data_IF_163163405863
#
_entry.id   IF_163163405863
#
_cell.length_a   1.000
_cell.length_b   1.000
_cell.length_c   1.000
_cell.angle_alpha   90.00
_cell.angle_beta   90.00
_cell.angle_gamma   90.00
#
_symmetry.space_group_name_H-M   'P 1'
#
loop_
_entity.id
_entity.type
_entity.pdbx_description
1 polymer ?
#
# COMPACT_ATOMS: atom_id res chain seq x y z
N UNK A 1 19.58 3.58 23.32
CA UNK A 1 18.89 2.42 23.64
C UNK A 1 17.61 2.39 23.32
N UNK A 2 17.22 1.86 21.76
CA UNK A 2 15.88 1.86 20.99
C UNK A 2 14.81 1.58 22.22
N UNK A 3 14.49 2.63 22.62
CA UNK A 3 13.01 2.56 22.89
C UNK A 3 11.72 1.36 22.14
N UNK A 4 11.71 0.62 22.38
CA UNK A 4 10.68 -0.38 21.40
C UNK A 4 9.38 0.06 21.71
N UNK A 5 9.00 0.89 21.52
CA UNK A 5 7.39 1.59 21.55
C UNK A 5 6.76 0.31 21.72
N UNK A 6 6.29 -0.35 22.81
CA UNK A 6 5.36 -2.23 23.46
C UNK A 6 4.07 -1.52 21.85
N UNK A 7 4.69 -1.92 21.22
CA UNK A 7 3.09 -1.51 19.38
C UNK A 7 1.92 -2.42 19.92
N UNK A 8 2.24 -3.39 20.86
CA UNK A 8 0.13 -3.61 21.62
C UNK A 8 -0.27 -2.63 22.18
N UNK A 9 0.27 -1.68 22.83
CA UNK A 9 -0.59 -1.00 23.35
C UNK A 9 -1.26 0.30 22.33
N UNK A 10 -0.38 0.16 21.00
CA UNK A 10 -1.01 0.68 20.02
C UNK A 10 -2.16 -0.03 19.45
N UNK A 11 -2.32 -1.28 19.62
CA UNK A 11 -3.14 -1.65 18.49
C UNK A 11 -4.55 -1.59 19.62
N UNK A 12 -5.50 -1.58 18.84
CA UNK A 12 -6.80 -1.22 18.88
C UNK A 12 -7.55 -2.60 19.00
N UNK A 13 -8.82 -2.84 20.15
CA UNK A 13 -9.52 -3.77 19.86
C UNK A 13 -10.54 -3.56 18.85
N UNK A 14 -11.48 -4.85 18.53
CA UNK A 14 -11.73 -4.70 17.21
C UNK A 14 -12.79 -4.06 17.55
N UNK A 15 -13.80 -3.86 18.58
CA UNK A 15 -15.04 -3.05 18.93
C UNK A 15 -13.97 -1.52 18.73
N UNK A 16 -13.04 -0.73 19.62
CA UNK A 16 -12.10 0.11 19.32
C UNK A 16 -12.25 0.52 17.86
N UNK A 17 -11.36 -0.26 17.31
CA UNK A 17 -11.59 0.13 15.65
C UNK A 17 -12.46 0.27 14.77
N UNK A 18 -13.39 -0.32 15.35
CA UNK A 18 -14.77 0.09 14.49
C UNK A 18 -15.25 1.07 14.74
N UNK A 19 -15.46 1.78 16.06
CA UNK A 19 -15.61 3.04 16.94
C UNK A 19 -14.64 4.36 16.17
N UNK A 20 -14.17 3.71 16.03
CA UNK A 20 -12.63 4.99 15.58
C UNK A 20 -13.00 5.30 14.28
N UNK A 21 -12.97 3.89 13.16
CA UNK A 21 -13.53 4.27 12.01
C UNK A 21 -14.61 5.02 11.60
N UNK A 22 -15.77 4.78 12.51
CA UNK A 22 -17.04 5.54 12.50
C UNK A 22 -16.99 7.34 12.59
N UNK A 23 -16.04 7.29 13.38
CA UNK A 23 -16.04 8.55 14.22
C UNK A 23 -14.72 9.80 13.33
N UNK A 24 -13.48 9.26 13.07
CA UNK A 24 -12.07 10.19 12.67
C UNK A 24 -11.68 8.93 11.70
N UNK A 25 -10.80 9.94 10.61
CA UNK A 25 -10.31 9.80 9.38
C UNK A 25 -9.58 9.01 10.43
N UNK A 26 -8.37 7.57 9.29
CA UNK A 26 -8.39 6.96 9.38
C UNK A 26 -7.10 7.36 8.64
N UNK A 27 -5.43 7.19 9.64
CA UNK A 27 -4.13 7.55 8.43
C UNK A 27 -3.86 6.09 7.98
N UNK A 28 -3.26 6.30 7.29
CA UNK A 28 -3.24 4.98 6.17
C UNK A 28 -1.73 5.12 5.11
N UNK A 29 -0.91 4.31 4.98
CA UNK A 29 0.14 4.49 3.79
C UNK A 29 -0.28 3.50 3.25
N UNK A 30 0.31 4.00 1.46
CA UNK A 30 0.02 2.84 0.87
C UNK A 30 1.20 2.65 -0.19
N UNK A 31 2.04 1.63 -0.08
CA UNK A 31 3.05 1.54 -0.94
C UNK A 31 3.03 1.03 -2.49
N UNK A 32 3.41 1.20 -3.31
CA UNK A 32 3.40 0.83 -4.54
C UNK A 32 4.82 0.29 -4.74
N UNK A 33 5.45 -0.94 -4.36
CA UNK A 33 6.42 -1.61 -4.84
C UNK A 33 6.91 -2.04 -6.48
N UNK A 34 8.29 -1.11 -6.54
CA UNK A 34 8.68 -1.07 -8.07
C UNK A 34 10.17 -1.43 -7.36
N UNK A 35 10.58 -2.21 -8.99
CA UNK A 35 11.98 -2.75 -9.13
C UNK A 35 12.37 -1.45 -10.24
N UNK A 36 13.89 -0.95 -10.65
CA UNK A 36 14.50 -0.28 -10.90
C UNK A 36 15.70 -0.54 -11.91
N UNK A 37 15.96 0.00 -12.54
CA UNK A 37 17.40 -0.44 -13.39
C UNK A 37 18.54 0.34 -12.96
N UNK A 38 19.46 0.23 -13.39
CA UNK A 38 21.09 0.96 -12.76
C UNK A 38 20.50 2.48 -13.31
N UNK A 39 19.66 2.79 -13.64
CA UNK A 39 19.15 4.38 -14.03
C UNK A 39 18.73 4.69 -12.92
N UNK A 40 17.71 4.02 -12.14
CA UNK A 40 16.60 4.40 -11.51
C UNK A 40 15.30 3.92 -11.93
N UNK A 41 14.90 3.65 -13.63
CA UNK A 41 13.76 3.90 -13.95
C UNK A 41 13.24 2.49 -13.52
N UNK A 42 12.14 3.01 -13.44
CA UNK A 42 10.89 1.47 -12.97
C UNK A 42 10.56 0.78 -14.35
N UNK A 43 11.35 -0.71 -13.89
CA UNK A 43 11.26 -1.85 -15.07
C UNK A 43 9.83 -2.90 -14.51
N UNK A 44 9.68 -2.77 -13.48
CA UNK A 44 8.45 -3.39 -13.00
C UNK A 44 7.56 -3.02 -12.23
N UNK A 45 6.34 -3.02 -11.55
CA UNK A 45 5.55 -3.04 -10.43
C UNK A 45 5.02 -4.17 -9.89
N UNK A 46 5.42 -4.13 -8.65
CA UNK A 46 4.84 -5.46 -7.85
C UNK A 46 3.39 -5.13 -7.21
N UNK A 47 2.81 -6.17 -7.56
CA UNK A 47 0.95 -6.38 -7.34
C UNK A 47 1.05 -7.62 -5.87
N UNK A 48 0.21 -7.10 -4.91
CA UNK A 48 -0.33 -8.49 -4.43
C UNK A 48 -1.69 -9.13 -4.88
N UNK A 49 -1.73 -10.43 -4.84
CA UNK A 49 -3.18 -10.83 -5.08
C UNK A 49 -3.56 -11.36 -3.62
N UNK A 50 -5.02 -11.01 -3.47
CA UNK A 50 -5.65 -11.06 -2.26
C UNK A 50 -6.81 -11.66 -2.08
N UNK A 51 -7.32 -12.17 -1.57
CA UNK A 51 -8.75 -12.80 -1.34
C UNK A 51 -9.73 -12.04 -0.62
N UNK A 52 -10.98 -11.65 -1.16
CA UNK A 52 -11.85 -10.76 -0.87
C UNK A 52 -13.04 -11.90 0.09
N UNK A 53 -13.34 -10.81 1.17
CA UNK A 53 -14.78 -11.50 1.93
C UNK A 53 -15.62 -12.41 1.24
N UNK A 54 -15.94 -11.87 0.16
CA UNK A 54 -16.71 -12.68 -1.26
C UNK A 54 -16.40 -13.97 -1.53
N UNK A 55 -15.41 -13.83 -1.93
CA UNK A 55 -14.17 -15.30 -2.15
C UNK A 55 -13.81 -14.70 -3.51
N UNK A 56 -14.02 -13.87 -3.76
CA UNK A 56 -12.86 -13.28 -5.31
C UNK A 56 -11.84 -12.81 -5.10
N UNK A 57 -10.87 -12.47 -6.19
CA UNK A 57 -9.55 -12.30 -5.67
C UNK A 57 -9.36 -10.73 -6.06
N UNK A 58 -8.44 -9.67 -5.48
CA UNK A 58 -7.62 -8.93 -5.83
C UNK A 58 -6.46 -8.16 -6.10
N UNK A 59 -6.07 -8.03 -7.07
CA UNK A 59 -5.01 -7.34 -7.20
C UNK A 59 -4.82 -6.01 -6.25
N UNK A 60 -4.16 -5.93 -5.29
CA UNK A 60 -3.34 -4.55 -4.75
C UNK A 60 -1.90 -3.96 -4.12
N UNK A 61 -1.43 -3.35 -3.73
CA UNK A 61 -0.87 -2.49 -3.28
C UNK A 61 -0.37 -2.87 -1.82
N UNK A 62 0.83 -2.49 -1.74
CA UNK A 62 1.24 -2.65 -0.10
C UNK A 62 0.21 -1.90 0.20
N UNK A 63 -0.32 -2.05 1.35
CA UNK A 63 -1.36 -0.84 2.50
C UNK A 63 -1.75 -1.32 3.37
N UNK A 64 -1.74 -0.54 4.60
CA UNK A 64 -2.14 -0.64 5.99
C UNK A 64 -2.07 0.86 7.11
N UNK A 65 -2.95 0.70 7.79
CA UNK A 65 -3.08 1.55 9.08
C UNK A 65 -1.81 1.81 9.95
N UNK A 66 -1.54 3.46 9.95
CA UNK A 66 -0.30 4.01 11.35
C UNK A 66 -0.62 3.89 12.09
N UNK A 67 0.07 3.10 13.01
CA UNK A 67 -0.41 2.80 14.77
C UNK A 67 -0.36 3.95 15.43
N UNK A 68 -0.89 4.35 16.61
CA UNK A 68 -0.54 5.19 17.58
C UNK A 68 0.93 5.69 18.10
N UNK A 69 0.94 6.63 17.93
CA UNK A 69 3.00 6.81 18.52
C UNK A 69 3.95 6.27 17.28
N UNK A 70 3.18 5.80 16.11
CA UNK A 70 4.25 4.98 15.25
C UNK A 70 4.59 6.05 14.14
N UNK A 71 6.34 6.03 13.92
CA UNK A 71 6.21 7.28 12.86
C UNK A 71 5.75 6.84 11.33
N UNK A 72 5.19 7.37 10.28
CA UNK A 72 4.93 6.85 9.17
C UNK A 72 5.99 6.04 8.42
N UNK A 73 7.50 6.46 8.43
CA UNK A 73 8.80 5.51 7.93
C UNK A 73 8.56 4.26 8.64
N UNK A 74 8.12 4.14 9.58
CA UNK A 74 8.45 2.64 10.67
C UNK A 74 6.91 1.80 10.22
N UNK A 75 5.17 2.39 10.20
CA UNK A 75 4.58 2.06 9.20
C UNK A 75 4.57 1.40 8.05
N UNK A 76 5.37 2.25 7.12
CA UNK A 76 5.73 2.15 5.85
C UNK A 76 6.74 0.49 6.06
N UNK A 77 7.75 0.79 6.35
CA UNK A 77 8.61 -0.47 6.27
C UNK A 77 7.69 -2.08 7.45
N UNK A 78 7.05 -1.56 7.93
CA UNK A 78 6.01 -2.51 8.65
C UNK A 78 5.78 -3.73 8.13
N UNK A 79 4.55 -2.37 7.10
CA UNK A 79 3.64 -3.33 6.06
C UNK A 79 4.38 -3.44 4.52
N UNK A 80 5.37 -3.79 4.42
CA UNK A 80 6.19 -3.82 3.35
C UNK A 80 6.63 -5.26 4.25
N UNK A 81 7.32 -4.95 4.92
CA UNK A 81 7.66 -6.21 6.12
C UNK A 81 6.88 -7.45 5.61
N UNK A 82 5.61 -6.89 6.17
CA UNK A 82 4.38 -7.89 6.48
C UNK A 82 3.74 -8.65 4.71
N UNK A 83 3.94 -7.91 3.97
CA UNK A 83 3.13 -8.23 2.87
C UNK A 83 4.03 -8.78 1.85
N UNK A 84 5.76 -8.17 1.75
CA UNK A 84 6.93 -8.30 1.06
C UNK A 84 7.74 -9.85 1.20
N UNK A 85 7.49 -9.71 2.80
CA UNK A 85 8.50 -10.79 3.74
C UNK A 85 9.93 -10.10 4.22
N UNK A 86 10.83 -10.20 5.20
CA UNK A 86 11.47 -9.99 5.90
C UNK A 86 12.86 -9.47 4.77
N UNK A 87 12.84 -10.33 3.47
CA UNK A 87 14.01 -9.81 2.83
C UNK A 87 13.94 -9.02 2.13
N UNK A 88 13.13 -8.09 2.00
CA UNK A 88 12.25 -6.91 0.68
C UNK A 88 13.25 -6.65 0.13
N UNK A 89 14.26 -5.64 1.75
CA UNK A 89 15.26 -5.13 0.90
C UNK A 89 14.55 -3.57 0.41
N UNK A 90 13.61 -2.84 1.03
CA UNK A 90 12.97 -1.78 0.54
C UNK A 90 13.90 -0.18 1.02
N UNK A 91 14.13 0.66 -0.15
CA UNK A 91 14.62 1.36 0.35
C UNK A 91 13.86 2.80 0.40
N UNK A 92 13.81 3.43 1.53
CA UNK A 92 12.77 3.93 2.12
C UNK A 92 13.67 5.34 3.19
N UNK A 93 13.91 6.32 2.63
CA UNK A 93 14.62 7.54 3.11
C UNK A 93 14.11 7.45 4.47
N UNK A 94 14.95 8.45 5.21
CA UNK A 94 14.95 8.59 6.85
C UNK A 94 13.68 9.84 7.01
N UNK A 95 13.35 10.53 6.01
CA UNK A 95 12.08 10.95 5.98
C UNK A 95 11.72 10.76 4.54
N UNK A 96 10.41 9.85 4.26
CA UNK A 96 10.05 9.24 3.29
C UNK A 96 9.05 10.76 2.99
N UNK A 97 8.91 10.90 1.28
CA UNK A 97 8.22 11.80 0.64
C UNK A 97 6.81 11.10 0.33
N UNK A 98 5.41 11.61 0.13
CA UNK A 98 4.31 10.78 -0.45
C UNK A 98 4.64 11.16 -1.64
N UNK A 99 4.21 11.18 -3.06
CA UNK A 99 3.45 11.26 -4.27
C UNK A 99 2.52 11.66 -4.20
N UNK A 100 1.34 11.54 -3.76
CA UNK A 100 0.45 11.78 -3.18
C UNK A 100 -0.25 11.30 -2.05
N UNK A 101 -0.97 11.84 -1.47
CA UNK A 101 -2.54 11.97 -0.74
C UNK A 101 -3.89 11.20 -0.70
N UNK A 102 -4.17 10.30 -0.96
CA UNK A 102 -4.97 9.60 -0.94
C UNK A 102 -6.55 9.62 -0.49
N UNK A 103 -7.41 9.70 -0.60
CA UNK A 103 -8.56 10.08 0.28
C UNK A 103 -9.52 8.81 -0.55
N UNK A 104 -9.50 7.61 0.72
CA UNK A 104 -10.74 6.74 0.51
C UNK A 104 -11.88 6.91 1.55
N UNK A 105 -13.19 6.89 0.57
CA UNK A 105 -14.88 7.19 1.66
C UNK A 105 -14.92 5.90 1.67
N UNK A 106 -16.34 5.35 2.26
CA UNK A 106 -17.13 4.56 2.27
C UNK A 106 -18.37 4.81 1.19
N UNK A 107 -18.36 5.98 0.32
CA UNK A 107 -18.90 6.51 -0.70
C UNK A 107 -18.14 7.02 -1.89
N UNK A 108 -17.57 5.59 -3.07
CA UNK A 108 -17.41 6.08 -3.86
C UNK A 108 -17.24 7.23 -5.10
N UNK A 109 -18.33 7.59 -4.99
CA UNK A 109 -18.53 9.05 -5.79
C UNK A 109 -17.60 10.04 -5.44
N UNK A 110 -17.14 10.40 -3.85
CA UNK A 110 -16.93 11.31 -3.58
C UNK A 110 -15.02 11.68 -4.44
N UNK A 111 -14.10 10.69 -4.19
CA UNK A 111 -12.91 10.97 -5.00
C UNK A 111 -12.77 9.84 -5.90
N UNK A 112 -13.74 9.08 -5.83
CA UNK A 112 -13.32 7.63 -6.69
C UNK A 112 -12.17 6.32 -5.87
N UNK A 113 -11.97 6.63 -4.67
CA UNK A 113 -10.96 5.78 -3.93
C UNK A 113 -11.99 5.47 -2.76
N UNK A 114 -12.49 4.07 -3.29
CA UNK A 114 -13.25 3.61 -1.86
C UNK A 114 -13.13 2.72 -1.00
N UNK A 115 -13.24 2.46 0.62
CA UNK A 115 -13.21 1.80 1.21
C UNK A 115 -14.31 1.73 2.15
N UNK A 116 -15.50 0.62 1.84
CA UNK A 116 -16.58 0.68 2.42
C UNK A 116 -16.85 0.61 4.24
N UNK A 117 -14.98 0.51 4.51
CA UNK A 117 -15.00 0.48 5.73
C UNK A 117 -15.25 1.80 6.83
N UNK A 118 -14.55 2.74 5.95
CA UNK A 118 -13.87 3.49 6.84
C UNK A 118 -13.68 4.97 5.77
N UNK A 119 -13.40 6.11 6.20
CA UNK A 119 -12.68 7.12 5.94
C UNK A 119 -11.50 6.91 6.02
N UNK A 120 -10.43 6.71 5.13
CA UNK A 120 -8.72 7.30 5.65
C UNK A 120 -8.43 8.12 4.47
N UNK A 121 -7.24 8.87 5.16
CA UNK A 121 -6.39 9.64 4.63
C UNK A 121 -4.95 8.43 4.43
N UNK A 122 -4.60 8.37 3.37
CA UNK A 122 -3.18 7.26 3.06
C UNK A 122 -2.11 8.52 2.26
N UNK A 123 -1.36 8.07 2.61
CA UNK A 123 0.37 8.80 1.85
C UNK A 123 0.51 7.83 1.71
N UNK A 124 0.55 8.10 0.17
CA UNK A 124 1.44 7.29 -1.03
C UNK A 124 2.41 7.42 -1.42
N UNK A 125 3.03 5.71 -1.82
CA UNK A 125 4.63 6.05 -1.91
C UNK A 125 4.70 5.16 -2.55
N UNK A 126 6.01 5.79 -3.31
CA UNK A 126 6.56 4.52 -4.84
C UNK A 126 7.48 4.19 -4.30
N UNK A 127 8.16 2.95 -3.77
CA UNK A 127 9.09 2.13 -2.87
C UNK A 127 9.90 0.71 -3.86
N UNK A 128 11.42 1.59 -4.50
CA UNK A 128 12.13 0.62 -4.62
C UNK A 128 12.38 -0.96 -3.61
N UNK A 129 12.15 -1.75 -4.37
CA UNK A 129 12.84 -3.12 -3.58
C UNK A 129 13.81 -4.23 -4.02
N UNK A 130 14.74 -3.54 -3.80
CA UNK A 130 15.77 -4.74 -3.90
C UNK A 130 15.97 -6.30 -3.72
N UNK A 131 15.39 -6.48 -2.66
CA UNK A 131 15.39 -7.74 -2.12
C UNK A 131 14.46 -8.95 -2.46
N UNK A 132 14.73 -10.22 -2.08
CA UNK A 132 13.97 -11.29 -2.48
C UNK A 132 12.75 -11.02 -1.62
N UNK A 133 11.99 -11.09 -2.39
CA UNK A 133 10.35 -11.56 -1.94
C UNK A 133 9.59 -12.14 -1.94
N UNK A 134 8.87 -13.05 -0.72
CA UNK A 134 8.20 -13.78 -0.31
C UNK A 134 6.64 -13.03 0.43
N UNK A 135 5.49 -13.14 -0.28
CA UNK A 135 4.18 -12.87 0.25
C UNK A 135 4.16 -13.47 0.89
N UNK A 136 3.21 -13.11 2.37
CA UNK A 136 3.16 -13.48 3.97
C UNK A 136 1.88 -13.33 4.07
N UNK A 137 1.58 -13.19 5.38
CA UNK A 137 0.28 -13.35 6.18
C UNK A 137 -0.97 -13.12 5.17
N UNK A 138 -1.64 -12.29 4.64
CA UNK A 138 -3.14 -12.16 3.78
C UNK A 138 -2.41 -12.03 2.28
N UNK A 139 -1.36 -11.99 1.86
CA UNK A 139 -1.25 -12.08 0.69
C UNK A 139 -1.14 -13.79 0.16
N UNK A 140 -1.70 -13.53 -1.14
CA UNK A 140 -1.77 -15.05 -1.61
C UNK A 140 -0.77 -15.47 -2.56
N UNK A 141 -0.21 -14.13 -3.16
CA UNK A 141 0.55 -14.09 -3.83
C UNK A 141 1.47 -13.11 -4.59
N UNK A 142 2.40 -12.75 -4.99
CA UNK A 142 2.65 -11.38 -5.52
C UNK A 142 3.32 -11.65 -6.86
N UNK A 143 2.96 -10.90 -8.03
CA UNK A 143 3.60 -10.75 -9.17
C UNK A 143 4.44 -9.35 -9.67
N UNK A 144 5.56 -9.23 -10.34
CA UNK A 144 6.34 -8.26 -11.34
C UNK A 144 5.49 -8.03 -12.09
N UNK A 145 4.94 -6.68 -12.89
CA UNK A 145 4.69 -6.74 -13.93
C UNK A 145 5.33 -5.67 -14.75
N UNK A 146 5.32 -5.32 -15.79
CA UNK A 146 5.31 -4.40 -16.92
C UNK A 146 4.29 -3.63 -16.44
N UNK A 147 5.45 -1.28 -16.72
CA UNK A 147 4.46 -0.72 -16.47
C UNK A 147 3.12 -0.73 -17.57
N UNK A 148 3.50 -1.21 -18.49
CA UNK A 148 2.45 -1.49 -19.27
C UNK A 148 1.55 -2.70 -19.05
N UNK A 149 1.98 -3.77 -18.61
CA UNK A 149 1.22 -4.28 -18.33
C UNK A 149 0.20 -4.23 -17.06
N UNK A 150 0.88 -3.51 -15.93
CA UNK A 150 0.03 -3.20 -14.97
C UNK A 150 -0.98 -2.10 -15.28
N UNK A 151 -0.96 -1.36 -16.21
CA UNK A 151 -2.16 -0.07 -16.48
C UNK A 151 -2.79 -0.84 -17.63
N UNK A 152 -3.00 -2.08 -18.20
CA UNK A 152 -3.39 -2.96 -19.49
C UNK A 152 -4.98 -2.69 -18.23
N UNK A 153 -5.99 -3.00 -19.13
CA UNK A 153 -7.50 -3.04 -19.25
C UNK A 153 -7.56 -4.53 -17.98
N UNK A 154 -6.85 -5.76 -18.55
CA UNK A 154 -7.03 -6.85 -17.67
C UNK A 154 -6.87 -6.46 -16.64
N UNK A 155 -5.41 -6.32 -16.19
CA UNK A 155 -5.15 -5.69 -14.60
C UNK A 155 -5.97 -4.55 -13.91
N UNK A 156 -6.16 -3.75 -14.38
CA UNK A 156 -6.82 -2.47 -14.05
C UNK A 156 -8.35 -3.43 -13.30
N UNK A 157 -9.04 -4.22 -13.96
CA UNK A 157 -10.26 -4.93 -13.89
C UNK A 157 -10.12 -5.32 -12.37
N UNK A 158 -8.79 -6.15 -12.38
CA UNK A 158 -9.03 -6.98 -11.15
C UNK A 158 -8.62 -6.12 -10.00
N UNK A 159 -8.07 -4.87 -9.72
CA UNK A 159 -7.75 -3.97 -9.09
C UNK A 159 -9.35 -2.98 -8.78
N UNK A 160 -9.51 -2.89 -6.89
CA UNK A 160 -10.26 -2.45 -6.60
C UNK A 160 -10.67 -1.36 -5.55
N UNK A 161 -11.41 -0.56 -5.06
CA UNK A 161 -11.43 0.59 -4.16
C UNK A 161 -9.66 1.88 -4.65
N UNK A 162 -9.95 1.83 -6.65
CA UNK A 162 -8.99 2.73 -6.86
C UNK A 162 -7.66 2.41 -7.14
N UNK A 163 -7.34 1.30 -6.44
CA UNK A 163 -6.19 1.39 -6.56
C UNK A 163 -5.67 0.94 -7.92
N UNK A 164 -6.44 0.46 -8.80
CA UNK A 164 -5.57 1.05 -10.44
C UNK A 164 -5.09 2.23 -10.73
N UNK A 165 -6.01 3.19 -10.38
CA UNK A 165 -5.61 4.88 -10.54
C UNK A 165 -4.61 5.24 -9.76
N UNK A 166 -4.05 4.28 -8.42
CA UNK A 166 -2.59 4.75 -7.56
C UNK A 166 -1.73 4.59 -8.61
N UNK A 167 -1.75 3.31 -8.97
CA UNK A 167 -0.56 2.53 -9.92
C UNK A 167 -0.71 3.59 -10.98
N UNK A 168 -1.60 4.14 -11.62
CA UNK A 168 -1.56 5.04 -12.88
C UNK A 168 -0.52 6.68 -12.23
N UNK A 169 -1.30 6.80 -10.94
CA UNK A 169 -0.82 8.08 -10.90
C UNK A 169 1.17 8.00 -10.38
N UNK A 170 1.23 6.65 -9.70
CA UNK A 170 2.42 6.67 -9.45
C UNK A 170 3.65 6.28 -10.06
N UNK A 171 2.79 5.38 -11.79
CA UNK A 171 3.82 5.37 -12.59
C UNK A 171 3.99 7.04 -13.59
N UNK A 172 3.19 7.35 -13.60
CA UNK A 172 2.90 9.16 -14.45
C UNK A 172 4.41 9.53 -13.14
N UNK A 173 4.34 9.86 -11.85
CA UNK A 173 5.19 10.51 -11.13
C UNK A 173 6.26 9.96 -10.93
N UNK A 174 6.92 8.51 -11.64
CA UNK A 174 8.36 7.78 -12.14
C UNK A 174 7.88 8.03 -13.17
N UNK A 175 7.73 8.71 -14.64
CA UNK A 175 7.88 8.87 -15.52
C UNK A 175 7.66 8.19 -16.53
N UNK A 176 7.10 7.23 -16.10
CA UNK A 176 6.74 5.66 -17.32
C UNK A 176 5.50 5.93 -17.69
N UNK A 177 4.78 7.29 -17.50
CA UNK A 177 3.33 7.63 -18.45
C UNK A 177 3.51 8.66 -18.56
N UNK A 178 2.86 9.03 -19.96
CA UNK A 178 3.06 10.49 -20.67
C UNK A 178 1.98 10.68 -20.52
#
# INVERSE_FOLDING_TARGET
>A
MSDMLDTRAAWLSESDLESARERVPMVYVDAVPVRTDERGQVTTVGLLLRGLPDGSISRAVVSGRVLYGERVRDALLRHLEKDLGPMDLPQVPTSPQPFTIVEYFPDETVTGFHDPRQHAVSLAYVVPIDGDCAPSQDALDLVWVTPQEATSPAFQQEMSGGQGRLIRMALAHSGQLN
#
